data_IF_419762678029
#
_entry.id   IF_419762678029
#
_cell.length_a   1.000
_cell.length_b   1.000
_cell.length_c   1.000
_cell.angle_alpha   90.00
_cell.angle_beta   90.00
_cell.angle_gamma   90.00
#
_symmetry.space_group_name_H-M   'P 1'
#
loop_
_entity.id
_entity.type
_entity.pdbx_description
1 polymer ?
#
# COMPACT_ATOMS: atom_id res chain seq x y z
N UNK A 1 -12.22 0.59 20.33
CA UNK A 1 -11.40 0.88 19.76
C UNK A 1 -10.10 0.82 21.03
N UNK A 2 -8.68 0.34 20.34
CA UNK A 2 -8.00 0.58 21.19
C UNK A 2 -7.06 2.10 20.73
N UNK A 3 -6.85 2.66 21.52
CA UNK A 3 -6.34 4.49 21.53
C UNK A 3 -4.62 4.13 21.39
N UNK A 4 -4.44 2.87 22.42
CA UNK A 4 -2.92 3.22 22.33
C UNK A 4 -2.37 2.55 20.74
N UNK A 5 -2.70 1.74 20.44
CA UNK A 5 -2.45 0.85 19.21
C UNK A 5 -3.03 1.73 17.90
N UNK A 6 -3.61 2.67 17.91
CA UNK A 6 -3.83 3.70 16.80
C UNK A 6 -3.01 4.72 17.12
N UNK A 7 -2.46 5.27 18.12
CA UNK A 7 -1.69 6.16 18.37
C UNK A 7 -0.13 5.58 17.55
N UNK A 8 0.31 4.08 18.10
CA UNK A 8 1.63 4.03 17.59
C UNK A 8 1.53 3.92 16.08
N UNK A 9 -0.07 3.04 15.26
CA UNK A 9 0.48 3.11 13.69
C UNK A 9 0.31 4.54 13.23
N UNK A 10 -0.46 5.23 13.79
CA UNK A 10 -0.15 7.01 13.57
C UNK A 10 1.16 7.41 13.57
N UNK A 11 2.19 7.29 14.87
CA UNK A 11 3.60 7.58 15.02
C UNK A 11 4.26 6.93 14.26
N UNK A 12 4.23 5.34 13.03
CA UNK A 12 4.61 4.83 12.34
C UNK A 12 4.77 5.55 11.07
N UNK A 13 3.61 5.78 10.47
CA UNK A 13 3.32 6.36 9.67
C UNK A 13 3.43 8.07 9.75
N UNK A 14 3.65 8.79 10.58
CA UNK A 14 3.97 10.79 10.65
C UNK A 14 5.52 10.04 10.56
N UNK A 15 6.50 9.23 11.46
CA UNK A 15 8.06 9.14 11.31
C UNK A 15 8.47 8.96 9.72
N UNK A 16 7.37 7.61 8.68
CA UNK A 16 7.49 7.44 7.49
C UNK A 16 7.53 8.82 6.73
N UNK A 17 6.34 10.11 6.90
CA UNK A 17 6.17 11.28 6.36
C UNK A 17 7.43 12.26 6.47
N UNK A 18 8.17 11.96 8.06
CA UNK A 18 8.84 12.80 8.06
C UNK A 18 10.30 12.81 7.38
N UNK A 19 10.58 11.37 7.66
CA UNK A 19 11.58 11.13 6.68
C UNK A 19 12.04 11.33 5.11
N UNK A 20 10.56 10.91 4.56
CA UNK A 20 10.19 11.62 3.44
C UNK A 20 10.28 12.48 2.82
N UNK A 21 9.61 13.76 4.01
CA UNK A 21 10.03 14.60 3.66
C UNK A 21 11.18 15.69 3.46
N UNK A 22 12.03 15.12 4.49
CA UNK A 22 13.60 15.58 4.52
C UNK A 22 14.32 15.16 3.24
N UNK A 23 14.28 13.59 2.50
CA UNK A 23 14.90 13.18 2.00
C UNK A 23 14.12 14.40 0.14
N UNK A 24 13.24 14.56 0.54
CA UNK A 24 12.42 15.62 -0.58
C UNK A 24 13.42 16.58 -0.87
N UNK A 25 13.66 17.44 0.52
CA UNK A 25 14.14 18.63 0.28
C UNK A 25 15.84 18.39 0.16
N UNK A 26 16.57 16.97 0.53
CA UNK A 26 18.01 17.17 0.06
C UNK A 26 18.23 16.42 -1.30
N UNK A 27 16.72 15.78 -2.09
CA UNK A 27 17.11 16.10 -3.33
C UNK A 27 17.04 14.39 -3.46
N UNK A 28 17.63 13.45 -2.35
CA UNK A 28 18.18 12.03 -2.23
C UNK A 28 16.56 11.32 -2.73
N UNK A 29 15.22 11.40 -2.53
CA UNK A 29 14.61 10.82 -2.96
C UNK A 29 14.03 10.30 -4.09
N UNK A 30 14.91 11.58 -4.74
CA UNK A 30 15.33 11.46 -6.58
C UNK A 30 15.86 10.17 -7.57
N UNK A 31 17.01 9.60 -6.27
CA UNK A 31 18.20 9.09 -6.74
C UNK A 31 18.09 7.70 -6.80
N UNK A 32 16.61 7.05 -6.60
CA UNK A 32 16.07 6.15 -6.29
C UNK A 32 15.38 5.79 -4.70
N UNK A 33 15.55 4.64 -4.36
CA UNK A 33 14.96 4.14 -2.75
C UNK A 33 16.57 4.12 -1.96
N UNK A 34 15.75 5.81 -1.64
CA UNK A 34 16.98 6.20 -0.63
C UNK A 34 16.88 5.00 0.85
N UNK A 35 18.29 4.59 1.13
CA UNK A 35 18.41 3.89 2.45
C UNK A 35 18.19 4.37 4.00
N UNK A 36 17.92 5.50 3.94
CA UNK A 36 17.05 5.89 4.75
C UNK A 36 15.65 5.59 5.28
N UNK A 37 15.26 5.98 3.81
CA UNK A 37 13.72 5.70 3.58
C UNK A 37 13.35 3.77 3.74
N UNK A 38 14.12 2.86 3.24
CA UNK A 38 14.24 1.59 3.26
C UNK A 38 14.22 1.02 4.74
N UNK A 39 15.25 2.08 5.38
CA UNK A 39 15.53 1.52 6.88
C UNK A 39 13.77 2.05 7.84
N UNK A 40 13.39 2.67 7.40
CA UNK A 40 11.96 3.43 8.24
C UNK A 40 10.77 2.54 7.83
N UNK A 41 10.87 1.99 6.22
CA UNK A 41 9.94 0.87 5.77
C UNK A 41 10.42 -0.35 6.42
N UNK A 42 11.25 -0.53 6.21
CA UNK A 42 11.35 -2.17 6.97
C UNK A 42 11.52 -2.26 8.66
N UNK A 43 11.20 -1.02 9.46
CA UNK A 43 11.25 -1.09 10.89
C UNK A 43 9.73 -1.04 10.45
N UNK A 44 8.78 -0.01 9.84
CA UNK A 44 7.63 -0.22 9.96
C UNK A 44 7.18 -1.52 9.61
N UNK A 45 7.22 -1.79 8.62
CA UNK A 45 7.27 -3.44 8.60
C UNK A 45 7.30 -4.48 9.57
N UNK A 46 8.68 -4.57 10.75
CA UNK A 46 8.25 -5.35 11.12
C UNK A 46 7.31 -5.22 12.63
N UNK A 47 7.39 -3.79 12.43
CA UNK A 47 6.71 -3.52 14.09
C UNK A 47 5.00 -3.96 13.24
N UNK A 48 4.20 -3.86 12.47
CA UNK A 48 3.00 -3.80 12.09
C UNK A 48 2.76 -5.87 11.95
N UNK A 49 4.31 -6.15 11.39
CA UNK A 49 4.22 -7.50 11.56
C UNK A 49 3.76 -8.28 12.76
N UNK A 50 4.05 -7.55 13.89
CA UNK A 50 4.69 -8.13 15.47
C UNK A 50 2.76 -7.64 16.01
N UNK A 51 2.41 -6.51 15.05
CA UNK A 51 1.04 -6.28 15.83
C UNK A 51 -0.12 -7.26 15.60
N UNK A 52 -0.28 -7.29 14.23
CA UNK A 52 -0.88 -8.30 13.09
C UNK A 52 -0.82 -9.80 14.19
N UNK A 53 0.80 -10.30 14.06
CA UNK A 53 0.90 -11.30 14.87
C UNK A 53 -0.01 -11.57 16.48
N UNK A 54 -0.21 -10.41 17.12
CA UNK A 54 -0.89 -10.29 18.21
C UNK A 54 -2.29 -10.06 18.41
N UNK A 55 -3.14 -9.32 17.52
CA UNK A 55 -4.00 -8.69 17.27
C UNK A 55 -4.65 -8.76 15.97
N UNK A 56 -4.27 -9.70 15.13
CA UNK A 56 -5.03 -9.60 13.97
C UNK A 56 -4.78 -8.33 12.79
N UNK A 57 -5.14 -8.45 11.45
CA UNK A 57 -5.55 -6.79 10.72
C UNK A 57 -5.80 -5.94 11.57
N UNK A 58 -5.33 -5.11 11.99
CA UNK A 58 -5.92 -3.71 12.45
C UNK A 58 -7.08 -2.73 11.50
N UNK A 59 -8.28 -3.77 12.04
CA UNK A 59 -9.55 -2.99 11.14
C UNK A 59 -10.07 -2.06 12.13
N UNK A 60 -11.24 -1.27 11.58
CA UNK A 60 -11.96 0.10 11.73
C UNK A 60 -12.34 -0.29 13.13
N UNK A 61 -12.59 -1.54 13.79
CA UNK A 61 -13.64 -1.99 14.88
C UNK A 61 -12.32 -2.11 15.98
N UNK A 62 -10.58 -2.17 15.56
CA UNK A 62 -10.07 -2.33 16.42
C UNK A 62 -9.49 -0.38 16.75
N UNK A 63 -8.87 0.29 15.84
CA UNK A 63 -8.16 1.11 15.73
C UNK A 63 -8.43 2.36 14.98
N UNK A 64 -9.92 2.30 14.31
CA UNK A 64 -10.66 3.32 13.40
C UNK A 64 -10.24 3.19 12.39
N UNK A 65 -10.87 4.13 12.18
CA UNK A 65 -10.96 4.29 10.29
C UNK A 65 -9.05 5.39 9.59
N UNK A 66 -8.34 6.27 11.05
CA UNK A 66 -7.22 6.51 10.96
C UNK A 66 -6.23 5.33 10.81
N UNK A 67 -6.58 4.62 11.81
CA UNK A 67 -5.41 3.34 12.08
C UNK A 67 -5.36 2.34 11.44
N UNK A 68 -6.51 2.20 10.87
CA UNK A 68 -6.44 1.08 9.74
C UNK A 68 -6.03 1.77 7.89
N UNK A 69 -6.18 2.72 8.08
CA UNK A 69 -5.31 3.27 7.19
C UNK A 69 -3.94 3.88 7.13
N UNK A 70 -3.38 3.88 8.59
CA UNK A 70 -2.25 3.93 8.43
C UNK A 70 -1.57 2.55 8.56
N UNK A 71 -2.19 1.33 9.33
CA UNK A 71 -1.81 0.12 8.66
C UNK A 71 -1.78 -0.75 7.15
N UNK A 72 -2.69 0.41 6.87
CA UNK A 72 -2.55 -0.23 5.07
C UNK A 72 -1.08 0.51 4.31
N UNK A 73 -1.17 2.02 4.68
CA UNK A 73 0.08 2.81 4.26
C UNK A 73 1.62 1.89 4.46
N UNK A 74 1.42 1.49 5.99
CA UNK A 74 2.75 0.82 6.20
C UNK A 74 2.95 -0.38 5.21
N UNK A 75 1.94 -1.38 4.95
CA UNK A 75 1.85 -2.25 4.47
C UNK A 75 1.79 -1.70 2.72
N UNK A 76 1.64 -1.05 2.36
CA UNK A 76 2.04 -0.28 0.93
C UNK A 76 2.68 -0.11 0.51
N UNK A 77 3.63 0.55 1.59
CA UNK A 77 5.44 1.03 1.34
C UNK A 77 6.23 -0.12 1.81
N UNK A 78 6.15 -1.14 2.51
CA UNK A 78 6.84 -2.13 3.00
C UNK A 78 7.17 -3.12 1.56
N UNK A 79 7.55 -1.88 0.32
CA UNK A 79 8.20 -2.76 -1.03
C UNK A 79 9.67 -3.85 -0.92
N UNK A 80 10.12 -3.41 0.58
CA UNK A 80 12.04 -3.65 0.67
C UNK A 80 11.53 -5.14 1.35
N UNK A 81 10.04 -5.60 1.52
CA UNK A 81 9.60 -6.81 2.47
C UNK A 81 8.66 -7.58 1.82
N UNK A 82 8.69 -8.05 0.12
CA UNK A 82 7.46 -9.06 -0.53
C UNK A 82 6.83 -10.23 0.29
N UNK A 83 7.72 -10.61 0.91
CA UNK A 83 6.82 -11.53 1.51
C UNK A 83 5.71 -11.35 2.73
N UNK A 84 6.70 -10.11 3.39
CA UNK A 84 5.13 -9.74 4.44
C UNK A 84 4.09 -9.08 4.11
N UNK A 85 4.26 -8.54 2.28
CA UNK A 85 2.91 -8.04 1.71
C UNK A 85 2.22 -8.51 0.94
N UNK A 86 2.80 -10.13 0.84
CA UNK A 86 2.19 -11.89 0.65
C UNK A 86 1.14 -11.83 1.50
N UNK A 87 1.67 -12.27 2.97
CA UNK A 87 1.25 -12.04 3.82
C UNK A 87 0.15 -11.39 4.66
N UNK A 88 0.12 -10.20 4.29
CA UNK A 88 -0.83 -9.38 4.81
C UNK A 88 -2.03 -9.15 3.76
N UNK A 89 -1.70 -9.64 2.16
CA UNK A 89 -3.19 -9.47 1.15
C UNK A 89 -4.36 -10.03 1.34
N UNK A 90 -3.96 -11.68 1.91
CA UNK A 90 -5.10 -12.26 2.68
C UNK A 90 -5.78 -11.98 3.68
N UNK A 91 -5.38 -11.10 4.50
CA UNK A 91 -5.78 -10.58 6.27
C UNK A 91 -6.04 -9.07 5.30
N UNK A 92 -5.84 -8.70 4.87
CA UNK A 92 -6.73 -7.28 4.04
C UNK A 92 -7.80 -7.93 3.16
N UNK A 93 -7.96 -8.96 2.24
CA UNK A 93 -8.76 -9.41 1.98
C UNK A 93 -10.22 -9.76 2.85
N UNK A 94 -9.63 -10.44 4.00
CA UNK A 94 -10.81 -10.99 5.03
C UNK A 94 -11.46 -9.35 5.25
N UNK A 95 -10.78 -8.70 6.20
CA UNK A 95 -11.00 -7.21 6.79
C UNK A 95 -11.71 -6.61 5.81
N UNK A 96 -11.57 -6.32 4.32
CA UNK A 96 -12.96 -5.91 3.32
C UNK A 96 -13.81 -7.13 3.60
N UNK A 97 -13.96 -8.17 3.43
CA UNK A 97 -15.50 -8.73 3.69
C UNK A 97 -16.19 -8.54 4.86
N UNK A 98 -14.99 -8.20 6.18
CA UNK A 98 -15.99 -7.80 7.04
C UNK A 98 -15.87 -6.18 7.49
N UNK A 99 -16.06 -5.57 6.53
CA UNK A 99 -16.02 -3.88 6.71
C UNK A 99 -15.12 -3.50 7.59
N UNK A 100 -14.13 -4.19 7.87
CA UNK A 100 -12.84 -3.48 8.62
C UNK A 100 -12.01 -2.80 7.62
N UNK A 101 -12.15 -2.81 6.15
CA UNK A 101 -10.96 -2.00 5.72
C UNK A 101 -11.68 -1.55 4.03
N UNK A 102 -10.99 -1.18 3.37
CA UNK A 102 -11.54 -0.32 1.89
C UNK A 102 -11.20 -0.96 1.04
N UNK A 103 -12.08 -1.58 -0.38
CA UNK A 103 -11.76 -2.34 -1.14
C UNK A 103 -11.00 -2.08 -2.21
N UNK A 104 -10.71 -0.76 -1.94
CA UNK A 104 -9.54 -0.28 -2.74
C UNK A 104 -7.98 -0.46 -2.05
N UNK A 105 -8.03 -0.49 -1.23
CA UNK A 105 -6.82 -1.02 -0.17
C UNK A 105 -6.52 -2.60 -0.80
N UNK A 106 -7.25 -2.84 -1.41
CA UNK A 106 -6.76 -4.54 -1.48
C UNK A 106 -5.96 -4.41 -2.88
N UNK A 107 -7.20 -3.40 -3.81
CA UNK A 107 -6.69 -3.60 -5.04
C UNK A 107 -5.32 -3.04 -5.51
N UNK A 108 -4.60 -1.75 -4.52
CA UNK A 108 -3.68 -0.93 -4.67
C UNK A 108 -2.66 -2.35 -4.12
N UNK A 109 -2.65 -2.78 -3.09
CA UNK A 109 -1.62 -3.84 -2.59
C UNK A 109 -1.69 -5.46 -3.77
N UNK A 110 -2.66 -5.77 -4.32
CA UNK A 110 -2.66 -6.67 -5.20
C UNK A 110 -1.56 -6.31 -6.20
N UNK A 111 -1.84 -5.52 -7.26
CA UNK A 111 -1.48 -4.68 -8.12
C UNK A 111 -0.07 -4.32 -7.85
N UNK A 112 0.37 -3.85 -6.71
CA UNK A 112 1.66 -4.01 -6.44
C UNK A 112 2.17 -4.91 -5.92
N UNK A 113 1.81 -5.70 -5.22
CA UNK A 113 2.75 -6.85 -5.36
C UNK A 113 2.51 -8.49 -6.69
N UNK A 114 1.27 -7.73 -7.88
CA UNK A 114 2.00 -8.44 -9.06
C UNK A 114 3.09 -7.43 -10.27
N UNK A 115 3.07 -6.18 -9.53
CA UNK A 115 4.04 -5.13 -10.46
C UNK A 115 5.65 -5.74 -10.08
N UNK A 116 5.82 -5.85 -8.71
CA UNK A 116 6.90 -6.32 -8.22
C UNK A 116 7.24 -7.98 -8.58
N UNK A 117 6.36 -8.84 -8.51
CA UNK A 117 6.72 -9.50 -9.12
C UNK A 117 6.88 -9.69 -11.09
N UNK A 118 6.88 -8.95 -11.61
CA UNK A 118 6.87 -8.92 -13.09
C UNK A 118 5.89 -9.40 -13.41
N UNK A 119 4.47 -9.68 -12.65
CA UNK A 119 2.93 -10.21 -13.43
C UNK A 119 2.32 -9.08 -13.77
N UNK A 120 1.29 -9.64 -14.77
CA UNK A 120 -0.48 -8.49 -15.01
C UNK A 120 -1.02 -8.07 -13.99
N UNK A 121 -1.06 -6.95 -13.85
CA UNK A 121 -1.56 -6.25 -12.85
C UNK A 121 -3.28 -6.49 -13.11
N UNK A 122 -4.00 -5.96 -11.78
CA UNK A 122 -6.01 -6.51 -12.05
C UNK A 122 -6.34 -5.39 -12.38
N UNK A 123 -6.06 -4.52 -11.37
CA UNK A 123 -6.44 -2.73 -11.41
C UNK A 123 -6.29 -2.08 -11.94
N UNK A 124 -4.76 -2.10 -12.74
CA UNK A 124 -4.07 -0.98 -12.84
C UNK A 124 -3.88 0.30 -12.05
N UNK A 125 -3.18 0.07 -11.01
CA UNK A 125 -2.84 0.99 -10.20
C UNK A 125 -1.36 1.46 -10.13
N UNK A 126 -0.60 0.40 -10.28
CA UNK A 126 0.48 1.09 -10.73
C UNK A 126 0.87 1.16 -12.36
N UNK A 127 2.02 2.65 -12.32
CA UNK A 127 1.81 2.65 -13.95
C UNK A 127 3.47 3.07 -13.68
N UNK A 128 4.46 2.60 -15.14
CA UNK A 128 5.56 3.23 -15.19
C UNK A 128 5.79 4.09 -16.67
N UNK A 129 6.74 4.10 -16.57
CA UNK A 129 7.70 5.06 -17.66
C UNK A 129 8.12 4.22 -19.15
N UNK A 130 7.22 4.92 -20.36
CA UNK A 130 7.85 4.03 -21.45
C UNK A 130 9.23 4.94 -21.49
N UNK A 131 9.81 3.51 -23.25
CA UNK A 131 10.96 4.48 -23.40
C UNK A 131 11.11 5.52 -24.23
N UNK A 132 9.99 6.18 -24.23
CA UNK A 132 9.57 7.51 -24.60
C UNK A 132 9.17 8.45 -23.73
N UNK A 133 9.36 7.97 -22.38
CA UNK A 133 9.12 8.98 -21.18
C UNK A 133 7.96 9.08 -20.48
N UNK A 134 6.84 8.71 -21.28
CA UNK A 134 5.47 8.65 -21.30
C UNK A 134 4.97 7.62 -20.28
N UNK A 135 4.29 8.18 -19.25
CA UNK A 135 3.65 7.18 -18.04
C UNK A 135 2.04 6.98 -18.53
N UNK A 136 2.31 5.19 -18.42
CA UNK A 136 1.43 5.19 -18.64
C UNK A 136 1.11 3.75 -17.29
N UNK A 137 -0.14 2.46 -17.41
CA UNK A 137 -0.48 1.64 -16.53
C UNK A 137 0.59 0.78 -16.77
N UNK A 138 0.78 0.09 -16.17
CA UNK A 138 2.13 -1.51 -16.07
C UNK A 138 1.15 -2.63 -17.22
N UNK A 139 1.85 -3.26 -17.20
CA UNK A 139 0.90 -4.95 -18.25
C UNK A 139 -0.16 -4.94 -17.33
N UNK A 140 -1.53 -4.51 -17.71
CA UNK A 140 -2.67 -5.31 -17.50
C UNK A 140 -3.19 -7.17 -17.45
N UNK A 141 -3.50 -7.40 -16.53
CA UNK A 141 -4.10 -9.22 -16.79
C UNK A 141 -5.10 -8.74 -17.92
N UNK A 142 -5.91 -7.62 -18.02
CA UNK A 142 -7.25 -7.81 -18.88
C UNK A 142 -7.77 -6.01 -18.65
N UNK A 143 -7.18 -5.41 -20.28
CA UNK A 143 -7.28 -4.15 -20.35
C UNK A 143 -8.81 -3.78 -20.91
N UNK A 144 -9.49 -4.77 -21.26
CA UNK A 144 -11.00 -4.29 -21.62
C UNK A 144 -11.84 -4.76 -20.47
N UNK A 145 -11.83 -5.09 -19.39
CA UNK A 145 -12.36 -5.28 -17.80
C UNK A 145 -11.98 -4.21 -16.93
N UNK A 146 -10.71 -3.70 -17.21
CA UNK A 146 -9.81 -2.89 -15.98
C UNK A 146 -10.69 -2.24 -15.34
N UNK A 147 -11.94 -1.51 -15.51
CA UNK A 147 -12.82 -0.81 -15.79
C UNK A 147 -13.68 -1.45 -14.78
N UNK A 148 -14.54 -2.47 -15.62
CA UNK A 148 -15.20 -3.00 -14.61
C UNK A 148 -14.60 -3.80 -13.34
N UNK A 149 -13.10 -4.31 -12.72
CA UNK A 149 -12.91 -4.14 -11.57
C UNK A 149 -12.24 -3.39 -11.12
N UNK A 150 -12.12 -2.19 -11.25
CA UNK A 150 -12.10 -0.78 -10.27
C UNK A 150 -13.52 -0.49 -9.88
N UNK A 151 -14.59 -0.55 -10.56
CA UNK A 151 -15.47 0.02 -10.41
C UNK A 151 -16.15 -0.81 -9.47
N UNK A 152 -15.85 -2.40 -9.15
CA UNK A 152 -15.87 -3.15 -8.03
C UNK A 152 -15.13 -3.21 -6.68
N UNK A 153 -14.33 -2.24 -6.61
CA UNK A 153 -13.70 -1.72 -5.57
C UNK A 153 -13.82 -0.46 -4.85
N UNK A 154 -14.57 0.28 -5.80
CA UNK A 154 -14.60 1.89 -5.81
C UNK A 154 -14.09 2.72 -6.27
N UNK A 155 -12.85 2.54 -7.16
CA UNK A 155 -11.92 3.22 -7.96
C UNK A 155 -12.63 3.37 -9.29
N UNK A 156 -12.58 4.58 -9.74
CA UNK A 156 -12.63 5.08 -11.21
C UNK A 156 -12.44 4.43 -12.15
N UNK A 157 -12.82 5.02 -13.72
CA UNK A 157 -12.40 4.65 -14.30
C UNK A 157 -10.77 4.76 -14.51
N UNK A 158 -10.00 3.86 -15.33
CA UNK A 158 -8.56 3.34 -15.52
C UNK A 158 -8.34 4.92 -16.17
N UNK A 159 -8.72 5.41 -17.17
CA UNK A 159 -8.60 6.79 -17.89
C UNK A 159 -9.32 7.99 -17.62
N UNK A 160 -9.65 8.00 -16.25
CA UNK A 160 -9.71 9.28 -15.24
C UNK A 160 -8.15 10.32 -15.11
N UNK A 161 -7.90 10.91 -15.80
CA UNK A 161 -6.38 11.78 -15.77
C UNK A 161 -5.59 11.83 -16.32
N UNK A 162 -5.13 12.09 -17.45
CA UNK A 162 -3.91 12.48 -17.53
C UNK A 162 -3.82 14.02 -17.76
#
# INVERSE_FOLDING_TARGET
MNEQLKAQLLQMVEEDRRVRAQLVSTGELYKGYAPQMAAVHLQNAQQLEAIIGMWGWPGKTLVGEEGTGAAWLIVQHAIGSPNFQRMCLPLLKEAVACGEAEPAQVAYLEDRIAFYERRPQRYGTQFDWDEHGKMSPWTLADSQRVDEYRRLVGLGPLVEKV
#
